data_IF_698917295620
#
_entry.id   IF_698917295620
#
_cell.length_a   1.000
_cell.length_b   1.000
_cell.length_c   1.000
_cell.angle_alpha   90.00
_cell.angle_beta   90.00
_cell.angle_gamma   90.00
#
_symmetry.space_group_name_H-M   'P 1'
#
loop_
_entity.id
_entity.type
_entity.pdbx_description
1 polymer ?
#
# COMPACT_ATOMS: atom_id res chain seq x y z
N UNK A 1 10.01 -9.86 -12.01
CA UNK A 1 10.18 -10.53 -10.34
C UNK A 1 9.88 -11.51 -9.73
N UNK A 2 8.02 -11.27 -10.16
CA UNK A 2 7.20 -12.37 -9.85
C UNK A 2 7.56 -13.64 -9.77
N UNK A 3 7.87 -13.95 -11.42
CA UNK A 3 8.08 -15.33 -11.67
C UNK A 3 9.09 -16.07 -11.15
N UNK A 4 10.21 -14.94 -10.85
CA UNK A 4 11.51 -15.42 -10.43
C UNK A 4 11.11 -15.95 -9.01
N UNK A 5 10.85 -15.46 -7.68
CA UNK A 5 9.93 -15.28 -6.87
C UNK A 5 9.35 -16.56 -6.48
N UNK A 6 8.27 -17.28 -7.24
CA UNK A 6 7.79 -18.60 -7.81
C UNK A 6 8.67 -19.21 -8.01
N UNK A 7 9.24 -19.04 -8.57
CA UNK A 7 10.11 -20.84 -8.78
C UNK A 7 11.41 -20.68 -7.75
N UNK A 8 12.02 -19.35 -7.22
CA UNK A 8 12.67 -19.73 -5.47
C UNK A 8 11.68 -20.04 -4.92
N UNK A 9 10.69 -20.45 -4.35
CA UNK A 9 9.71 -20.57 -3.20
C UNK A 9 9.64 -22.21 -3.74
N UNK A 10 9.08 -23.05 -5.11
CA UNK A 10 9.13 -23.94 -5.49
C UNK A 10 10.23 -25.15 -5.49
N UNK A 11 11.54 -24.19 -5.75
CA UNK A 11 12.78 -24.63 -5.31
C UNK A 11 13.05 -25.08 -3.98
N UNK A 12 13.01 -23.88 -3.12
CA UNK A 12 13.18 -24.05 -1.77
C UNK A 12 12.61 -25.20 -1.16
N UNK A 13 11.02 -25.37 -1.19
CA UNK A 13 10.36 -26.05 -0.99
C UNK A 13 10.41 -27.70 -1.77
N UNK A 14 11.33 -27.78 -3.06
CA UNK A 14 11.09 -28.94 -3.64
C UNK A 14 9.87 -29.49 -4.19
N UNK A 15 8.56 -28.32 -4.45
CA UNK A 15 7.56 -28.77 -4.60
C UNK A 15 7.36 -27.94 -6.11
N UNK A 16 7.22 -29.06 -7.21
CA UNK A 16 6.52 -28.57 -8.61
C UNK A 16 5.51 -29.20 -9.25
N UNK A 17 5.17 -29.75 -8.63
CA UNK A 17 3.46 -30.16 -8.59
C UNK A 17 2.69 -28.71 -9.15
N UNK A 18 1.90 -29.44 -10.20
CA UNK A 18 1.27 -28.33 -10.88
C UNK A 18 -0.05 -27.78 -10.02
N UNK A 19 -0.60 -28.64 -9.19
CA UNK A 19 -1.85 -29.00 -8.15
C UNK A 19 -1.99 -27.65 -7.31
N UNK A 20 -0.06 -27.45 -6.83
CA UNK A 20 -0.02 -26.38 -5.21
C UNK A 20 0.56 -25.40 -6.03
N UNK A 21 -0.62 -24.78 -5.41
CA UNK A 21 -0.44 -22.94 -5.26
C UNK A 21 0.58 -22.72 -4.59
N UNK A 22 1.21 -21.73 -5.95
CA UNK A 22 2.50 -21.07 -5.47
C UNK A 22 2.36 -19.99 -4.22
N UNK A 23 1.26 -19.47 -4.07
CA UNK A 23 0.90 -18.62 -2.87
C UNK A 23 0.61 -19.14 -1.70
N UNK A 24 0.49 -20.83 -1.71
CA UNK A 24 0.78 -21.62 -0.50
C UNK A 24 1.78 -21.87 0.00
N UNK A 25 2.71 -21.96 -1.12
CA UNK A 25 4.27 -22.31 -0.65
C UNK A 25 5.07 -20.82 -0.41
N UNK A 26 4.47 -19.98 -0.66
CA UNK A 26 5.02 -18.74 -0.27
C UNK A 26 4.69 -18.05 1.02
N UNK A 27 3.41 -18.79 1.43
CA UNK A 27 2.73 -18.77 2.97
C UNK A 27 3.82 -19.52 4.06
N UNK A 28 3.83 -20.41 3.77
CA UNK A 28 4.89 -21.71 4.38
C UNK A 28 6.34 -20.77 4.42
N UNK A 29 7.21 -20.32 3.37
CA UNK A 29 7.89 -19.39 4.04
C UNK A 29 7.78 -18.20 4.37
N UNK A 30 6.49 -17.98 4.57
CA UNK A 30 6.53 -16.68 5.54
C UNK A 30 7.12 -15.25 4.39
N UNK A 31 7.11 -15.86 3.33
CA UNK A 31 7.42 -14.55 1.96
C UNK A 31 5.80 -13.77 1.36
N UNK A 32 5.75 -12.23 2.44
CA UNK A 32 4.65 -11.83 1.56
C UNK A 32 4.11 -11.90 0.48
N UNK A 33 3.24 -12.01 -0.07
CA UNK A 33 2.92 -11.69 -1.87
C UNK A 33 3.12 -10.52 -2.34
N UNK A 34 3.65 -10.39 -3.46
CA UNK A 34 4.06 -9.37 -4.32
C UNK A 34 3.24 -8.20 -4.29
N UNK A 35 1.78 -8.63 -4.64
CA UNK A 35 0.82 -7.69 -4.88
C UNK A 35 0.71 -6.64 -2.67
N UNK A 36 0.44 -7.37 -2.06
CA UNK A 36 0.97 -6.84 -0.81
C UNK A 36 2.29 -5.68 -0.68
N UNK A 37 3.45 -6.76 -1.01
CA UNK A 37 4.69 -5.49 -0.80
C UNK A 37 4.85 -4.46 -1.94
N UNK A 38 3.95 -4.28 -3.26
CA UNK A 38 3.81 -3.53 -3.65
C UNK A 38 2.74 -2.74 -3.01
N UNK A 39 1.59 -2.54 -2.53
CA UNK A 39 0.56 -1.82 -1.61
C UNK A 39 1.69 -1.08 -1.01
N UNK A 40 2.02 -1.67 0.31
CA UNK A 40 2.90 -0.84 1.01
C UNK A 40 4.24 -0.24 0.18
N UNK A 41 4.65 -0.56 -0.66
CA UNK A 41 5.96 0.37 -0.85
C UNK A 41 5.14 1.71 -1.56
N UNK A 42 3.57 1.47 -2.57
CA UNK A 42 3.17 2.72 -2.91
C UNK A 42 2.68 3.69 -1.46
N UNK A 43 1.93 3.19 -0.51
CA UNK A 43 1.47 3.76 0.32
C UNK A 43 2.60 4.87 1.22
N UNK A 44 3.85 3.71 1.75
CA UNK A 44 4.87 4.42 2.18
C UNK A 44 5.71 5.78 1.44
N UNK A 45 5.46 5.53 0.10
CA UNK A 45 5.83 6.66 -0.62
C UNK A 45 4.81 7.85 -0.74
N UNK A 46 3.44 7.18 -0.82
CA UNK A 46 3.27 9.07 -0.52
C UNK A 46 3.12 9.11 0.84
N UNK A 47 3.12 8.46 2.21
CA UNK A 47 3.43 8.84 3.72
C UNK A 47 4.63 9.90 3.54
N UNK A 48 5.64 9.99 2.55
CA UNK A 48 6.74 10.46 2.42
C UNK A 48 6.28 11.69 1.51
N UNK A 49 5.64 11.71 0.43
CA UNK A 49 4.64 12.59 -0.26
C UNK A 49 4.21 13.73 0.63
N UNK A 50 3.10 12.94 1.89
CA UNK A 50 2.29 13.75 3.08
C UNK A 50 3.55 14.25 4.27
N UNK A 51 4.07 13.73 4.51
CA UNK A 51 4.76 13.91 5.72
C UNK A 51 6.17 14.98 5.36
N UNK A 52 7.10 14.69 4.95
CA UNK A 52 8.39 14.89 4.32
C UNK A 52 8.69 15.64 3.34
N UNK A 53 7.53 16.11 2.28
CA UNK A 53 7.69 16.98 0.96
C UNK A 53 6.52 18.13 1.14
N UNK A 54 6.69 19.11 1.66
CA UNK A 54 5.38 20.00 2.12
C UNK A 54 5.05 19.96 1.20
N UNK A 55 6.09 20.89 0.03
CA UNK A 55 5.65 21.80 -1.60
C UNK A 55 5.16 20.74 -1.96
N UNK A 56 5.79 19.40 -2.19
CA UNK A 56 4.78 18.52 -2.81
C UNK A 56 3.33 18.26 -2.53
N UNK A 57 3.17 17.56 -0.87
CA UNK A 57 1.79 17.62 -0.67
C UNK A 57 0.81 18.64 -0.90
N UNK A 58 1.31 20.22 -1.00
CA UNK A 58 -0.10 21.50 -0.99
C UNK A 58 0.16 21.75 -2.32
N UNK A 59 1.30 20.92 -3.50
CA UNK A 59 0.59 21.25 -4.79
C UNK A 59 -0.14 19.94 -5.53
N UNK A 60 0.36 18.60 -5.18
CA UNK A 60 -0.51 17.81 -5.69
C UNK A 60 -2.33 16.85 -5.19
N UNK A 61 -1.93 17.69 -3.39
CA UNK A 61 -2.79 16.72 -2.51
C UNK A 61 -4.24 18.43 -1.96
N UNK A 62 -4.92 17.38 -2.29
CA UNK A 62 -5.57 18.84 -1.40
C UNK A 62 -6.79 17.90 -0.23
N UNK A 63 -6.94 18.85 0.90
CA UNK A 63 -8.19 18.10 1.79
C UNK A 63 -9.66 18.04 0.77
N UNK A 64 -9.94 17.11 2.21
CA UNK A 64 -11.69 16.72 1.58
C UNK A 64 -12.83 18.45 1.94
N UNK A 65 -13.20 18.01 1.31
CA UNK A 65 -14.49 19.17 0.95
C UNK A 65 -15.01 19.20 2.28
N UNK A 66 -15.45 18.42 2.49
CA UNK A 66 -16.46 18.10 3.83
C UNK A 66 -15.56 17.46 4.71
N UNK A 67 -14.98 17.79 5.35
CA UNK A 67 -14.04 17.26 6.90
C UNK A 67 -15.30 17.00 7.71
N UNK A 68 -15.64 15.45 8.57
CA UNK A 68 -16.40 14.68 9.74
C UNK A 68 -15.38 13.88 10.30
N UNK A 69 -15.50 14.71 11.43
CA UNK A 69 -14.63 13.66 12.60
C UNK A 69 -15.19 12.17 12.58
N UNK A 70 -16.65 11.76 12.29
CA UNK A 70 -17.23 10.72 11.88
C UNK A 70 -17.29 9.93 11.21
N UNK A 71 -16.49 10.41 9.97
CA UNK A 71 -16.10 10.24 8.64
C UNK A 71 -14.48 9.52 8.21
N UNK A 72 -14.12 11.11 8.53
CA UNK A 72 -12.71 11.46 8.48
C UNK A 72 -11.91 11.39 9.38
N UNK A 73 -10.29 10.93 9.17
CA UNK A 73 -9.65 10.83 10.22
C UNK A 73 -8.66 12.20 9.83
N UNK A 74 -7.87 13.06 10.40
CA UNK A 74 -7.11 14.17 10.00
C UNK A 74 -6.37 14.12 9.11
N UNK A 75 -5.60 13.60 8.72
CA UNK A 75 -4.87 13.03 7.60
C UNK A 75 -5.48 12.69 6.11
N UNK A 76 -6.53 12.56 6.15
CA UNK A 76 -7.78 12.09 5.08
C UNK A 76 -7.21 13.20 3.63
N UNK A 77 -7.37 12.65 2.68
CA UNK A 77 -7.12 13.23 1.59
C UNK A 77 -7.85 13.45 0.56
N UNK A 78 -8.78 14.35 -0.41
CA UNK A 78 -9.57 14.32 -1.56
C UNK A 78 -9.06 13.34 -2.66
N UNK A 79 -10.60 12.40 -3.00
CA UNK A 79 -10.23 11.82 -3.53
C UNK A 79 -9.88 12.35 -5.20
N UNK A 80 -8.93 11.56 -5.85
CA UNK A 80 -8.95 12.27 -7.44
C UNK A 80 -9.07 11.07 -8.18
N UNK A 81 -9.90 11.60 -9.00
CA UNK A 81 -10.62 10.46 -10.20
C UNK A 81 -10.57 11.17 -11.17
N UNK A 82 -10.85 9.74 -12.64
CA UNK A 82 -10.93 10.73 -13.85
C UNK A 82 -11.59 9.46 -14.62
N UNK A 83 -12.50 9.70 -15.72
CA UNK A 83 -13.65 8.81 -15.97
C UNK A 83 -12.71 7.41 -16.50
N UNK A 84 -11.28 7.55 -16.75
CA UNK A 84 -10.81 5.90 -17.14
C UNK A 84 -10.33 5.40 -16.43
N UNK A 85 -10.29 4.18 -16.57
CA UNK A 85 -9.61 3.15 -15.38
C UNK A 85 -8.49 2.88 -15.65
N UNK A 86 -7.65 3.52 -16.77
CA UNK A 86 -6.29 3.88 -16.85
C UNK A 86 -6.10 4.53 -15.70
N UNK A 87 -6.05 6.06 -15.65
CA UNK A 87 -5.94 6.91 -14.82
C UNK A 87 -6.15 6.58 -13.41
N UNK A 88 -7.51 6.13 -13.05
CA UNK A 88 -7.63 5.87 -11.91
C UNK A 88 -6.75 4.64 -11.38
N UNK A 89 -5.91 3.91 -12.44
CA UNK A 89 -4.97 2.97 -11.69
C UNK A 89 -3.93 3.36 -11.09
N UNK A 90 -3.52 4.75 -11.98
CA UNK A 90 -2.15 5.51 -11.58
C UNK A 90 -2.21 5.74 -10.14
N UNK A 91 -0.63 6.19 -9.66
CA UNK A 91 -0.50 5.99 -8.45
C UNK A 91 -1.09 7.12 -7.15
N UNK A 92 -1.68 8.63 -7.92
CA UNK A 92 -2.56 9.10 -7.14
C UNK A 92 -3.67 8.38 -6.92
N UNK A 93 -4.44 8.50 -7.77
CA UNK A 93 -6.12 8.09 -7.48
C UNK A 93 -6.06 6.45 -6.69
N UNK A 94 -5.28 5.74 -6.90
CA UNK A 94 -5.15 4.49 -6.32
C UNK A 94 -4.88 4.48 -4.93
N UNK A 95 -3.58 5.27 -4.96
CA UNK A 95 -3.21 5.20 -3.18
C UNK A 95 -4.18 6.50 -2.74
N UNK A 96 -4.56 7.02 -2.83
CA UNK A 96 -5.85 8.00 -2.01
C UNK A 96 -6.65 6.93 -1.42
N UNK A 97 -7.29 6.20 -2.22
CA UNK A 97 -8.22 5.53 -1.56
C UNK A 97 -7.41 4.11 -0.51
N UNK A 98 -6.54 3.32 -0.86
CA UNK A 98 -5.58 2.78 -0.38
C UNK A 98 -5.58 3.80 1.21
N UNK A 99 -4.81 4.99 1.32
CA UNK A 99 -4.40 5.92 2.31
C UNK A 99 -5.66 6.63 3.22
N UNK A 100 -7.05 7.00 2.56
CA UNK A 100 -7.86 7.35 3.22
C UNK A 100 -8.83 5.78 4.11
N UNK A 101 -8.46 4.34 3.46
CA UNK A 101 -8.86 3.59 4.24
C UNK A 101 -8.18 2.72 5.12
N UNK A 102 -6.85 3.48 5.39
CA UNK A 102 -6.06 3.26 6.60
C UNK A 102 -6.50 3.76 8.08
N UNK A 103 -6.34 2.93 9.22
CA UNK A 103 -6.52 3.58 10.32
C UNK A 103 -5.83 4.69 10.78
N UNK A 104 -6.43 6.02 11.79
CA UNK A 104 -5.84 6.57 12.14
C UNK A 104 -4.50 6.34 12.74
N UNK A 105 -4.88 5.21 13.69
CA UNK A 105 -3.68 4.98 14.34
C UNK A 105 -2.30 4.87 13.85
N UNK A 106 -2.13 4.07 12.33
CA UNK A 106 -1.10 3.74 11.54
C UNK A 106 -0.85 5.30 11.43
N UNK A 107 -1.42 6.28 10.53
CA UNK A 107 -1.31 7.43 9.69
C UNK A 107 -0.59 8.22 10.67
N UNK A 108 -1.14 8.21 12.15
CA UNK A 108 -0.43 9.27 12.78
C UNK A 108 1.33 9.16 13.19
N UNK A 109 1.91 7.94 12.62
CA UNK A 109 3.24 7.80 12.71
C UNK A 109 3.72 8.77 11.68
N UNK A 110 4.71 9.27 12.50
CA UNK A 110 5.28 10.52 11.25
C UNK A 110 6.51 10.00 10.74
N UNK A 111 7.21 9.11 11.46
CA UNK A 111 8.57 8.09 11.10
C UNK A 111 8.38 7.59 10.43
N UNK A 112 9.13 7.48 9.15
CA UNK A 112 8.86 6.36 7.63
C UNK A 112 9.31 4.71 7.74
N UNK A 113 9.99 4.40 8.81
CA UNK A 113 10.40 3.43 9.44
C UNK A 113 9.62 2.69 10.57
N UNK A 114 9.08 3.78 11.77
CA UNK A 114 7.77 2.93 11.86
C UNK A 114 6.44 2.59 11.37
N UNK A 115 6.48 3.66 10.82
CA UNK A 115 4.89 3.76 9.84
C UNK A 115 5.06 2.51 8.54
N UNK A 116 6.15 2.12 8.04
CA UNK A 116 6.30 0.81 7.38
C UNK A 116 6.44 0.01 8.34
N UNK A 117 6.76 -0.15 9.54
CA UNK A 117 6.49 -1.58 10.25
C UNK A 117 4.84 -1.82 10.67
N UNK A 118 4.24 -0.60 11.37
CA UNK A 118 2.64 -0.68 11.28
C UNK A 118 2.29 -0.99 9.94
N UNK A 119 2.11 -0.84 8.92
CA UNK A 119 1.99 -0.86 7.63
C UNK A 119 2.14 -2.22 7.50
N UNK A 120 3.28 -3.50 7.55
CA UNK A 120 3.72 -4.42 7.44
C UNK A 120 2.64 -5.35 8.49
N UNK A 121 2.53 -5.29 9.61
CA UNK A 121 1.35 -5.08 10.56
C UNK A 121 0.27 -5.57 10.21
N UNK A 122 0.04 -4.51 9.35
CA UNK A 122 -1.81 -4.68 9.32
C UNK A 122 -1.92 -5.37 8.01
N UNK A 123 -0.98 -5.55 7.06
CA UNK A 123 -1.10 -6.18 6.02
C UNK A 123 -0.80 -7.39 5.65
N UNK A 124 0.54 -8.06 6.45
CA UNK A 124 1.17 -9.37 5.92
C UNK A 124 0.92 -9.42 7.50
#
# INVERSE_FOLDING_TARGET
>A
IEAVQNRAAKFILKEYDWSVSVSTLKSELNLPLLNVRRKIARICLFHKIYYCLPALRDSLLRPPRRSSSRLNHPSHVSRISASTTYFNSSFFPRTIVDWNDLPSVILTQTDPAAFRNALCSHFC
#
